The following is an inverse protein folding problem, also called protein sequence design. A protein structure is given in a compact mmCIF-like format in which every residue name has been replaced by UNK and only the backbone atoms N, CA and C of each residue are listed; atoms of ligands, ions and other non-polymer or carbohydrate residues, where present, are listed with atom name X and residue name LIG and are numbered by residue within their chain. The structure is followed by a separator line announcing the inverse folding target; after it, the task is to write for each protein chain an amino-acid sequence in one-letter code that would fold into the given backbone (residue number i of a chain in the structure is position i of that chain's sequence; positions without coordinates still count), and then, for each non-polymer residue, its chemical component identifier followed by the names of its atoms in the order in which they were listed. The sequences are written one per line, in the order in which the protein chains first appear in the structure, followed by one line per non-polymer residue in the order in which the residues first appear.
data_IF_500901697916
#
_entry.id   IF_500901697916
#
_cell.length_a   1.000
_cell.length_b   1.000
_cell.length_c   1.000
_cell.angle_alpha   90.00
_cell.angle_beta   90.00
_cell.angle_gamma   90.00
#
_symmetry.space_group_name_H-M   'P 1'
#
loop_
_entity.id
_entity.type
_entity.pdbx_description
1 polymer ?
#
# COMPACT_ATOMS: atom_id res chain seq x y z
N UNK A 1 -5.90 10.98 6.54
CA UNK A 1 -5.80 10.57 8.15
C UNK A 1 -7.34 11.49 8.50
N UNK A 2 -7.97 10.72 9.47
CA UNK A 2 -9.60 11.83 10.18
C UNK A 2 -9.01 13.02 10.90
N UNK A 3 -8.24 13.81 10.34
CA UNK A 3 -7.73 14.92 11.24
C UNK A 3 -7.65 15.87 10.71
N UNK A 4 -7.22 16.08 8.94
CA UNK A 4 -6.69 17.26 8.60
C UNK A 4 -5.27 17.25 8.42
N UNK A 5 -4.08 16.17 8.67
CA UNK A 5 -2.95 16.30 8.43
C UNK A 5 -3.10 15.10 6.97
N UNK A 6 -2.77 16.16 5.77
CA UNK A 6 -2.28 15.26 4.34
C UNK A 6 -0.88 15.28 4.28
N UNK A 7 -0.55 14.13 3.42
CA UNK A 7 0.95 13.79 3.43
C UNK A 7 1.14 13.13 4.20
N UNK A 8 1.00 12.65 5.47
CA UNK A 8 1.21 11.87 6.25
C UNK A 8 1.82 10.39 6.29
N UNK A 9 3.32 9.74 6.51
CA UNK A 9 3.84 8.63 5.84
C UNK A 9 4.39 8.04 7.45
N UNK A 10 4.16 6.58 6.92
CA UNK A 10 4.59 5.79 8.25
C UNK A 10 5.54 4.50 7.53
N UNK A 11 6.03 3.47 8.51
CA UNK A 11 6.74 2.48 8.29
C UNK A 11 5.98 1.13 8.70
N UNK A 12 6.02 -0.19 7.79
CA UNK A 12 5.00 -1.09 8.19
C UNK A 12 5.90 -2.22 8.10
N UNK A 13 6.45 -3.56 8.89
CA UNK A 13 7.25 -4.78 8.19
C UNK A 13 6.11 -5.31 7.69
N UNK A 14 6.27 -5.89 6.55
CA UNK A 14 5.40 -6.68 5.62
C UNK A 14 6.29 -7.41 4.84
N UNK A 15 6.06 -8.54 4.08
CA UNK A 15 6.19 -9.27 3.16
C UNK A 15 6.10 -9.22 1.88
N UNK A 16 4.71 -8.36 1.64
CA UNK A 16 4.16 -7.81 0.39
C UNK A 16 3.29 -6.44 0.52
N UNK A 17 3.02 -5.99 -0.08
CA UNK A 17 2.10 -4.60 -0.31
C UNK A 17 0.75 -5.31 0.45
N UNK A 18 0.06 -6.56 -0.31
CA UNK A 18 -1.29 -6.39 0.03
C UNK A 18 -1.00 -7.80 1.40
N UNK A 19 -0.22 -7.16 2.00
CA UNK A 19 -0.26 -8.03 3.44
C UNK A 19 -0.49 -6.84 4.51
N UNK A 20 -0.20 -5.52 4.19
CA UNK A 20 -0.41 -4.29 4.79
C UNK A 20 -2.02 -4.30 5.50
N UNK A 21 -2.66 -4.51 4.68
CA UNK A 21 -4.28 -4.68 5.70
C UNK A 21 -4.39 -5.54 6.58
N UNK A 22 -4.34 -6.87 6.11
CA UNK A 22 -4.29 -7.65 6.96
C UNK A 22 -2.97 -7.57 8.88
N UNK A 23 -2.10 -7.33 8.38
CA UNK A 23 -1.23 -6.62 9.21
C UNK A 23 -1.77 -5.45 10.51
N UNK A 24 -2.45 -4.90 10.18
CA UNK A 24 -3.20 -3.12 10.73
C UNK A 24 -4.15 -4.00 11.48
N UNK A 25 -5.01 -5.22 10.88
CA UNK A 25 -6.13 -5.57 11.14
C UNK A 25 -6.01 -6.55 12.61
N UNK A 26 -4.54 -6.96 12.18
CA UNK A 26 -4.05 -8.00 13.39
C UNK A 26 -3.24 -7.18 14.36
N UNK A 27 -2.75 -6.05 14.60
CA UNK A 27 -2.37 -5.04 15.38
C UNK A 27 -3.41 -3.95 15.96
N UNK A 28 -4.50 -4.00 15.13
CA UNK A 28 -5.46 -3.39 16.10
C UNK A 28 -6.33 -4.10 16.67
N UNK A 29 -6.50 -5.36 16.41
CA UNK A 29 -7.63 -6.53 17.09
C UNK A 29 -6.37 -6.68 18.10
N UNK A 30 -5.49 -6.64 18.39
CA UNK A 30 -4.80 -6.51 19.53
C UNK A 30 -5.07 -5.21 20.69
N UNK A 31 -5.40 -4.54 19.94
CA UNK A 31 -5.88 -3.15 20.52
C UNK A 31 -7.04 -2.81 20.57
N UNK A 32 -8.04 -4.18 20.11
CA UNK A 32 -9.73 -3.97 20.74
C UNK A 32 -10.09 -3.56 19.79
N UNK A 33 -10.15 -2.86 18.26
CA UNK A 33 -11.15 -2.49 17.21
C UNK A 33 -11.39 -4.23 16.70
N UNK A 34 -12.56 -3.64 16.25
CA UNK A 34 -12.92 -4.15 15.32
C UNK A 34 -12.40 -3.98 13.63
N UNK A 35 -12.62 -5.56 13.08
CA UNK A 35 -12.14 -5.50 11.75
C UNK A 35 -12.67 -4.29 10.69
N UNK A 36 -13.96 -4.10 10.43
CA UNK A 36 -14.73 -2.98 10.22
C UNK A 36 -14.24 -1.49 10.98
N UNK A 37 -13.91 -1.28 12.28
CA UNK A 37 -13.45 -0.16 12.87
C UNK A 37 -11.95 0.30 12.02
N UNK A 38 -11.25 -0.78 12.05
CA UNK A 38 -9.88 -0.89 10.91
C UNK A 38 -9.86 -0.06 10.13
N UNK A 39 -10.74 -0.98 9.10
CA UNK A 39 -10.72 -0.93 7.80
C UNK A 39 -11.41 0.99 7.32
N UNK A 40 -12.43 1.25 8.29
CA UNK A 40 -12.71 2.57 8.61
C UNK A 40 -11.58 3.41 8.07
N UNK A 41 -10.84 3.15 9.39
CA UNK A 41 -9.32 3.92 9.18
C UNK A 41 -8.54 4.02 8.40
N UNK A 42 -8.29 2.62 7.54
CA UNK A 42 -7.08 2.64 6.57
C UNK A 42 -7.54 3.24 5.30
N UNK A 43 -9.08 3.00 5.00
CA UNK A 43 -9.89 3.65 3.86
C UNK A 43 -9.52 5.08 3.88
N UNK A 44 -9.58 5.76 5.34
CA UNK A 44 -9.55 7.37 5.17
C UNK A 44 -8.19 7.84 5.54
N UNK A 45 -7.32 6.94 5.86
CA UNK A 45 -5.84 7.02 6.26
C UNK A 45 -5.00 6.99 5.21
N UNK A 46 -4.64 5.75 4.42
CA UNK A 46 -3.86 5.75 3.28
C UNK A 46 -3.99 5.31 1.55
N UNK A 47 -3.67 5.83 1.07
CA UNK A 47 -3.54 6.02 -0.47
C UNK A 47 -2.96 4.89 -0.87
N UNK A 48 -1.56 4.59 -0.56
CA UNK A 48 -1.12 4.21 -1.19
C UNK A 48 0.36 2.93 -0.06
N UNK A 49 0.68 2.07 -0.74
CA UNK A 49 1.61 1.51 -0.11
C UNK A 49 3.04 1.38 -1.26
N UNK A 50 4.62 1.73 -0.34
CA UNK A 50 5.21 1.58 -1.20
C UNK A 50 6.01 0.17 -0.77
N UNK A 51 6.18 -1.01 -1.32
CA UNK A 51 6.86 -2.19 -0.94
C UNK A 51 8.90 -1.86 -1.20
N UNK A 52 9.30 -1.96 -0.28
CA UNK A 52 10.85 -2.46 -0.66
C UNK A 52 11.17 -3.62 0.12
N UNK A 53 12.06 -4.11 -1.04
CA UNK A 53 12.90 -5.10 -1.12
C UNK A 53 14.00 -4.86 -0.36
N UNK A 54 15.16 -5.95 -0.61
CA UNK A 54 16.57 -5.62 -0.26
C UNK A 54 17.12 -6.77 -1.20
N UNK A 55 18.07 -6.28 -2.03
CA UNK A 55 18.56 -7.28 -3.55
C UNK A 55 19.48 -8.04 -2.57
N UNK A 56 19.36 -8.91 -2.48
CA UNK A 56 20.24 -10.14 -1.87
C UNK A 56 21.81 -10.52 -2.20
N UNK A 57 21.69 -10.36 -3.70
CA UNK A 57 23.20 -10.27 -4.46
C UNK A 57 23.63 -8.39 -3.83
N UNK A 58 22.95 -7.51 -4.29
CA UNK A 58 23.48 -6.08 -4.13
C UNK A 58 23.78 -5.45 -2.39
N UNK A 59 22.57 -5.97 -1.95
CA UNK A 59 22.06 -5.63 -0.76
C UNK A 59 21.28 -4.10 -0.40
N UNK A 60 21.47 -3.92 -1.39
CA UNK A 60 20.89 -2.66 -1.38
C UNK A 60 19.03 -2.19 -1.70
N UNK A 61 18.18 -1.50 -1.36
CA UNK A 61 16.97 -1.23 -0.80
C UNK A 61 16.25 -0.45 -1.71
N UNK A 62 15.63 -1.35 -2.86
CA UNK A 62 14.89 -0.78 -3.89
C UNK A 62 13.65 -1.35 -3.69
N UNK A 63 12.77 0.21 -4.54
CA UNK A 63 11.50 -0.30 -4.66
C UNK A 63 10.73 -1.88 -5.37
N UNK A 64 9.88 -2.55 -4.96
CA UNK A 64 9.57 -3.91 -5.80
C UNK A 64 8.26 -3.82 -5.92
N UNK A 65 7.62 -2.93 -5.64
CA UNK A 65 6.02 -2.52 -5.83
C UNK A 65 5.51 -1.45 -5.26
N UNK A 66 4.43 -0.74 -6.16
CA UNK A 66 3.43 0.21 -5.35
C UNK A 66 2.06 -0.10 -5.72
N UNK A 67 1.30 -0.14 -4.64
CA UNK A 67 0.07 -0.90 -4.56
C UNK A 67 -0.97 0.63 -4.22
N UNK A 68 -2.20 0.67 -4.71
CA UNK A 68 -3.41 1.59 -4.00
C UNK A 68 -3.79 0.79 -2.96
N UNK A 69 -4.52 1.40 -2.17
CA UNK A 69 -5.24 1.12 -1.12
C UNK A 69 -6.25 1.43 -1.59
N UNK A 70 -7.13 0.58 -1.28
CA UNK A 70 -8.98 0.63 -1.85
C UNK A 70 -10.11 -0.27 -1.38
N UNK A 71 -10.97 0.60 -1.11
CA UNK A 71 -12.36 0.12 -0.39
C UNK A 71 -12.96 -1.08 -1.34
N UNK A 72 -13.56 -2.34 -1.07
CA UNK A 72 -14.06 -3.33 -1.85
C UNK A 72 -15.92 -3.29 -1.38
N UNK A 73 -16.33 -3.46 -2.54
CA UNK A 73 -18.11 -3.88 -1.83
C UNK A 73 -18.16 -4.26 -0.43
N UNK A 74 -17.67 -5.40 -0.07
CA UNK A 74 -17.62 -6.13 0.89
C UNK A 74 -17.57 -5.00 2.27
N UNK A 75 -16.68 -3.82 1.66
CA UNK A 75 -16.69 -2.48 2.71
C UNK A 75 -15.13 -2.74 3.59
N UNK A 76 -13.93 -3.92 2.90
CA UNK A 76 -12.95 -3.87 3.60
C UNK A 76 -11.96 -3.50 2.17
N UNK A 77 -10.45 -3.04 2.75
CA UNK A 77 -9.60 -2.31 2.55
C UNK A 77 -8.70 -3.34 1.44
N UNK A 78 -8.40 -3.00 0.41
CA UNK A 78 -7.38 -4.35 -0.39
C UNK A 78 -6.47 -3.48 -0.41
N UNK A 79 -5.03 -3.99 -1.08
CA UNK A 79 -3.85 -3.21 -1.92
C UNK A 79 -3.99 -3.95 -3.25
N UNK A 80 -4.14 -3.28 -4.42
CA UNK A 80 -3.74 -3.43 -5.68
C UNK A 80 -2.88 -2.83 -6.31
N UNK A 81 -1.65 -3.77 -7.08
CA UNK A 81 -0.74 -3.25 -7.38
C UNK A 81 -0.91 -2.33 -9.09
N UNK A 82 -0.46 -1.07 -8.96
CA UNK A 82 -0.15 -0.36 -9.39
C UNK A 82 0.92 -0.46 -10.55
N UNK A 83 2.34 -0.76 -10.02
CA UNK A 83 3.59 -1.26 -10.83
C UNK A 83 4.38 -1.81 -9.86
N UNK A 84 5.29 -3.32 -10.41
CA UNK A 84 5.65 -3.66 -9.59
C UNK A 84 7.47 -3.71 -10.28
N UNK A 85 7.89 -3.72 -9.92
CA UNK A 85 9.80 -3.46 -10.04
C UNK A 85 10.39 -4.77 -10.15
N UNK A 86 10.80 -5.14 -11.77
CA UNK A 86 11.70 -6.41 -11.33
C UNK A 86 13.27 -5.88 -11.31
N UNK A 87 14.28 -6.70 -11.32
CA UNK A 87 15.42 -6.04 -11.77
C UNK A 87 15.52 -5.81 -12.75
N UNK A 88 14.61 -5.50 -13.89
CA UNK A 88 14.61 -4.40 -14.68
C UNK A 88 14.81 -2.94 -14.39
N UNK A 89 15.13 -2.38 -15.57
CA UNK A 89 14.98 -0.78 -15.48
C UNK A 89 13.38 -0.20 -15.98
N UNK A 90 12.89 -0.97 -16.37
CA UNK A 90 11.28 -0.60 -16.70
C UNK A 90 10.35 -1.26 -15.84
N UNK A 91 9.58 -0.90 -15.00
CA UNK A 91 8.01 -1.46 -14.22
C UNK A 91 7.59 -1.65 -14.79
N UNK A 92 6.71 -3.18 -14.41
CA UNK A 92 5.34 -3.73 -15.19
C UNK A 92 4.08 -2.67 -14.66
N UNK A 93 3.40 -2.34 -15.46
CA UNK A 93 2.14 -1.94 -15.20
C UNK A 93 1.46 -3.10 -14.34
N UNK A 94 0.01 -2.86 -13.55
CA UNK A 94 -0.76 -3.16 -12.63
C UNK A 94 -2.08 -2.73 -12.78
N UNK A 95 -3.27 -3.07 -12.63
CA UNK A 95 -4.41 -2.62 -12.66
C UNK A 95 -4.56 -1.45 -12.02
N UNK A 96 -4.00 -0.98 -10.91
CA UNK A 96 -4.35 0.52 -10.68
C UNK A 96 -3.47 1.53 -10.93
N UNK A 97 -2.66 1.02 -12.33
CA UNK A 97 -1.87 2.30 -12.83
C UNK A 97 -2.56 2.96 -13.01
N UNK A 98 -3.69 2.94 -13.96
CA UNK A 98 -4.33 4.13 -14.51
C UNK A 98 -5.10 4.88 -13.36
N UNK A 99 -5.42 4.87 -11.79
CA UNK A 99 -5.48 5.72 -10.92
C UNK A 99 -4.76 6.08 -10.19
N UNK A 100 -3.32 5.79 -10.12
CA UNK A 100 -2.50 6.12 -10.18
C UNK A 100 -1.37 7.30 -10.70
N UNK A 101 -2.07 7.34 -12.07
CA UNK A 101 -1.56 7.85 -12.93
C UNK A 101 -2.41 9.11 -12.68
N UNK A 102 -3.70 9.26 -12.60
CA UNK A 102 -4.46 10.33 -12.29
C UNK A 102 -4.58 10.51 -11.04
N UNK A 103 -3.57 10.35 -9.84
CA UNK A 103 -3.35 11.01 -8.89
C UNK A 103 -1.70 11.72 -8.88
N UNK A 104 -1.21 11.12 -9.98
CA UNK A 104 0.57 11.66 -10.23
C UNK A 104 0.20 11.73 -11.45
N UNK A 105 0.35 12.42 -12.49
CA UNK A 105 0.31 12.51 -13.78
C UNK A 105 1.62 12.42 -14.62
N UNK A 106 2.50 12.82 -13.64
CA UNK A 106 4.07 13.24 -13.98
C UNK A 106 4.75 11.41 -13.80
N UNK A 107 3.81 10.66 -13.31
CA UNK A 107 4.29 9.21 -13.32
C UNK A 107 4.09 8.70 -14.93
N UNK A 108 5.21 7.69 -15.36
CA UNK A 108 5.43 6.98 -16.70
C UNK A 108 4.22 5.92 -16.97
#
# INVERSE_FOLDING_TARGET
MNTGHEGGCGTLHANTAADVPPRLEALACAAGLTREAVHSQLSAALDAVIHLVRDPKTGTRQVSEICLLHRTPSGFVTATPALTFTNTLTPTPGPALPTLQSRCPSLP
#
